data_IF_426676507419
#
_entry.id   IF_426676507419
#
_cell.length_a   1.000
_cell.length_b   1.000
_cell.length_c   1.000
_cell.angle_alpha   90.00
_cell.angle_beta   90.00
_cell.angle_gamma   90.00
#
_symmetry.space_group_name_H-M   'P 1'
#
loop_
_entity.id
_entity.type
_entity.pdbx_description
1 polymer ?
#
# COMPACT_ATOMS: atom_id res chain seq x y z
N UNK A 1 1.73 -44.90 33.37
CA UNK A 1 1.09 -44.04 31.71
C UNK A 1 1.80 -42.66 32.53
N UNK A 2 1.66 -41.86 33.33
CA UNK A 2 2.11 -40.56 33.73
C UNK A 2 3.16 -39.97 32.89
N UNK A 3 4.44 -40.41 33.22
CA UNK A 3 5.38 -40.06 33.06
C UNK A 3 5.80 -39.69 31.62
N UNK A 4 5.24 -40.59 30.60
CA UNK A 4 5.61 -40.34 29.21
C UNK A 4 4.87 -38.99 28.67
N UNK A 5 3.84 -38.98 28.73
CA UNK A 5 3.10 -37.01 28.50
C UNK A 5 4.14 -36.22 28.75
N UNK A 6 5.19 -36.45 29.46
CA UNK A 6 5.59 -35.34 29.95
C UNK A 6 7.05 -34.77 29.41
N UNK A 7 7.81 -35.73 28.84
CA UNK A 7 8.82 -35.93 27.76
C UNK A 7 8.22 -35.35 26.52
N UNK A 8 7.44 -35.80 26.21
CA UNK A 8 6.41 -35.54 24.57
C UNK A 8 6.33 -34.01 24.64
N UNK A 9 5.92 -33.05 25.11
CA UNK A 9 5.85 -31.71 26.00
C UNK A 9 7.00 -30.87 26.05
N UNK A 10 7.79 -31.49 26.75
CA UNK A 10 9.06 -30.50 26.31
C UNK A 10 9.76 -30.55 25.15
N UNK A 11 9.66 -31.89 24.41
CA UNK A 11 10.21 -32.05 22.79
C UNK A 11 10.05 -31.07 22.01
N UNK A 12 8.24 -30.89 22.19
CA UNK A 12 7.25 -29.91 21.61
C UNK A 12 7.75 -28.22 21.76
N UNK A 13 8.44 -27.81 23.15
CA UNK A 13 8.48 -26.51 23.49
C UNK A 13 9.91 -26.30 23.05
N UNK A 14 11.13 -27.29 22.81
CA UNK A 14 12.55 -27.22 22.44
C UNK A 14 12.76 -26.74 20.77
N UNK A 15 11.53 -27.64 19.72
CA UNK A 15 11.42 -27.42 18.55
C UNK A 15 10.62 -25.67 18.20
N UNK A 16 9.55 -25.71 19.02
CA UNK A 16 9.34 -24.62 18.72
C UNK A 16 9.85 -23.25 19.24
N UNK A 17 10.83 -23.45 20.15
CA UNK A 17 11.97 -22.27 20.52
C UNK A 17 13.29 -21.63 19.14
N UNK A 18 13.42 -23.01 19.07
CA UNK A 18 14.46 -23.00 18.48
C UNK A 18 14.42 -23.04 16.45
N UNK A 19 12.65 -23.12 16.24
CA UNK A 19 12.20 -22.84 14.71
C UNK A 19 12.17 -21.67 14.34
N UNK A 20 11.70 -21.07 15.68
CA UNK A 20 11.34 -19.25 15.42
C UNK A 20 12.22 -17.85 15.02
N UNK A 21 13.31 -18.60 15.25
CA UNK A 21 14.64 -17.50 14.60
C UNK A 21 15.31 -18.43 13.47
N UNK A 22 14.77 -19.31 12.86
CA UNK A 22 15.30 -19.36 11.78
C UNK A 22 13.65 -18.81 10.64
N UNK A 23 12.78 -18.12 11.05
CA UNK A 23 11.65 -17.29 10.47
C UNK A 23 12.17 -15.89 10.48
N UNK A 24 12.82 -15.54 11.30
CA UNK A 24 13.70 -13.81 11.28
C UNK A 24 14.40 -13.57 10.74
N UNK A 25 15.20 -14.56 9.63
CA UNK A 25 16.13 -14.23 8.57
C UNK A 25 15.75 -14.77 7.07
N UNK A 26 14.69 -14.73 7.01
CA UNK A 26 13.89 -14.85 5.20
C UNK A 26 13.77 -13.78 4.41
N UNK A 27 14.09 -13.08 5.39
CA UNK A 27 13.61 -11.23 4.31
C UNK A 27 14.65 -11.51 3.35
N UNK A 28 14.54 -11.78 1.97
CA UNK A 28 15.57 -12.24 0.76
C UNK A 28 15.55 -10.60 0.34
N UNK A 29 16.73 -9.87 0.09
CA UNK A 29 17.11 -8.64 -0.30
C UNK A 29 16.39 -8.43 -2.30
N UNK A 30 14.88 -7.21 -1.82
CA UNK A 30 14.00 -7.51 -3.04
C UNK A 30 15.32 -6.66 -3.61
N UNK A 31 15.62 -6.37 -5.26
CA UNK A 31 16.35 -5.60 -5.56
C UNK A 31 15.49 -4.21 -5.54
N UNK A 32 16.39 -3.20 -5.95
CA UNK A 32 16.03 -1.95 -5.84
C UNK A 32 15.55 -1.32 -6.88
N UNK A 33 15.23 -2.14 -8.02
CA UNK A 33 14.19 -1.63 -9.21
C UNK A 33 12.67 -1.77 -9.31
N UNK A 34 12.35 -2.75 -8.58
CA UNK A 34 10.79 -3.38 -8.70
C UNK A 34 10.06 -3.02 -7.31
N UNK A 35 10.66 -2.41 -6.10
CA UNK A 35 9.97 -1.50 -5.03
C UNK A 35 9.37 -0.54 -5.18
N UNK A 36 9.48 0.46 -6.75
CA UNK A 36 8.80 1.31 -6.39
C UNK A 36 7.04 0.49 -7.51
N UNK A 37 7.25 -0.27 -7.94
CA UNK A 37 5.77 -0.70 -8.69
C UNK A 37 5.05 -1.65 -7.69
N UNK A 38 5.92 -2.21 -6.71
CA UNK A 38 5.29 -3.21 -5.61
C UNK A 38 5.50 -2.52 -4.60
N UNK A 39 4.76 -1.66 -4.06
CA UNK A 39 4.44 -1.23 -2.74
C UNK A 39 3.78 -1.93 -2.23
N UNK A 40 4.22 -2.99 -1.15
CA UNK A 40 3.04 -3.45 -0.37
C UNK A 40 1.42 -2.82 -0.32
N UNK A 41 1.67 -1.48 -0.49
CA UNK A 41 0.32 -0.52 -0.84
C UNK A 41 -0.76 -1.34 -1.81
N UNK A 42 0.21 -2.20 -2.76
CA UNK A 42 -0.22 -2.37 -3.85
C UNK A 42 -1.63 -3.44 -4.10
N UNK A 43 -1.27 -3.95 -2.68
CA UNK A 43 -2.45 -4.99 -2.43
C UNK A 43 -3.75 -4.69 -1.52
N UNK A 44 -4.81 -5.24 -1.27
CA UNK A 44 -6.04 -5.37 -0.80
C UNK A 44 -5.45 -5.39 1.11
N UNK A 45 -6.14 -4.37 1.39
CA UNK A 45 -6.28 -3.89 2.64
C UNK A 45 -6.71 -5.50 3.99
N UNK A 46 -7.35 -6.36 3.43
CA UNK A 46 -7.73 -7.11 3.74
C UNK A 46 -8.77 -7.73 4.81
N UNK A 47 -9.50 -8.21 4.81
CA UNK A 47 -10.98 -8.68 5.09
C UNK A 47 -10.99 -8.41 6.55
N UNK A 48 -11.74 -6.99 6.84
CA UNK A 48 -12.34 -6.49 7.69
C UNK A 48 -11.11 -5.24 8.40
N UNK A 49 -10.18 -5.10 7.70
CA UNK A 49 -9.36 -3.64 7.65
C UNK A 49 -9.74 -2.62 6.90
N UNK A 50 -9.46 -1.57 7.31
CA UNK A 50 -9.71 0.23 7.26
C UNK A 50 -8.20 0.78 6.64
N UNK A 51 -8.37 0.95 5.71
CA UNK A 51 -7.01 2.19 5.28
C UNK A 51 -7.88 3.43 4.92
N UNK A 52 -6.93 4.51 5.20
CA UNK A 52 -7.08 5.48 5.22
C UNK A 52 -6.11 6.78 4.42
N UNK A 53 -5.88 7.28 3.37
CA UNK A 53 -4.79 7.94 2.75
C UNK A 53 -4.85 9.41 2.47
N UNK A 54 -4.21 9.74 2.96
CA UNK A 54 -4.07 11.59 2.71
C UNK A 54 -2.98 11.57 1.31
N UNK A 55 -3.82 12.07 0.21
CA UNK A 55 -2.81 12.39 -0.92
C UNK A 55 -2.71 14.11 -1.18
N UNK A 56 -1.11 14.46 -1.51
CA UNK A 56 -0.87 15.67 -2.07
C UNK A 56 -0.87 15.74 -3.03
N UNK A 57 -1.06 16.65 -4.43
CA UNK A 57 -0.58 16.71 -5.60
C UNK A 57 -0.46 18.08 -6.11
N UNK A 58 0.88 17.88 -6.88
CA UNK A 58 1.22 19.61 -7.32
C UNK A 58 1.59 19.44 -8.88
N UNK A 59 0.29 20.04 -9.94
CA UNK A 59 0.79 20.08 -11.07
C UNK A 59 1.03 21.53 -11.58
N UNK A 60 1.98 21.61 -12.51
CA UNK A 60 2.15 22.25 -13.07
C UNK A 60 2.51 22.37 -14.92
N UNK A 61 1.71 22.84 -15.80
CA UNK A 61 1.72 23.18 -16.91
C UNK A 61 1.44 24.51 -17.76
N UNK A 62 2.41 24.71 -18.77
CA UNK A 62 2.87 25.63 -19.15
C UNK A 62 1.79 25.95 -20.92
N UNK A 63 1.45 24.50 -21.16
CA UNK A 63 1.20 24.23 -22.59
C UNK A 63 -0.17 23.32 -22.09
N UNK A 64 -1.30 23.62 -22.85
CA UNK A 64 -2.78 22.74 -22.64
C UNK A 64 -3.01 22.20 -24.29
N UNK A 65 -3.85 21.17 -24.32
CA UNK A 65 -4.22 20.73 -25.78
C UNK A 65 -5.54 20.81 -26.18
N UNK A 66 -6.07 21.16 -26.97
CA UNK A 66 -7.25 21.60 -27.10
C UNK A 66 -8.11 20.37 -27.85
N UNK A 67 -8.97 20.23 -28.02
CA UNK A 67 -10.00 19.33 -28.92
C UNK A 67 -9.68 19.16 -30.20
N UNK A 68 -8.66 19.79 -31.07
CA UNK A 68 -8.18 19.43 -32.20
C UNK A 68 -6.77 18.45 -31.98
N UNK A 69 -6.18 18.47 -30.61
CA UNK A 69 -5.11 17.91 -30.68
C UNK A 69 -3.85 18.45 -30.95
N UNK A 70 -3.96 20.08 -30.89
CA UNK A 70 -2.96 20.96 -30.98
C UNK A 70 -2.58 21.25 -29.60
N UNK A 71 -1.16 21.43 -29.19
CA UNK A 71 -0.62 22.14 -28.07
C UNK A 71 -0.98 23.52 -28.07
N UNK A 72 -1.69 24.44 -27.63
CA UNK A 72 -1.70 25.46 -26.92
C UNK A 72 -0.75 26.18 -26.00
N UNK A 73 0.15 27.15 -26.26
CA UNK A 73 0.71 27.80 -25.11
C UNK A 73 -0.30 28.73 -24.49
N UNK A 74 -0.55 28.29 -22.82
CA UNK A 74 -1.35 28.92 -22.07
C UNK A 74 -0.61 29.39 -21.23
N UNK A 75 -1.85 30.14 -20.33
CA UNK A 75 -0.80 30.99 -18.86
C UNK A 75 -0.47 29.83 -18.16
N UNK A 76 0.27 30.19 -16.59
CA UNK A 76 1.19 29.22 -16.10
C UNK A 76 -0.03 28.39 -15.29
N UNK A 77 -0.52 27.19 -15.34
CA UNK A 77 -1.85 26.60 -14.40
C UNK A 77 -0.58 26.04 -13.51
N UNK A 78 -1.09 26.32 -12.42
CA UNK A 78 -0.64 25.60 -11.21
C UNK A 78 -2.17 25.03 -10.42
N UNK A 79 -1.52 23.86 -10.40
CA UNK A 79 -2.82 23.06 -9.24
C UNK A 79 -2.47 22.31 -8.25
N UNK A 80 -2.99 22.47 -7.40
CA UNK A 80 -2.95 22.27 -5.97
C UNK A 80 -3.93 21.15 -5.25
N UNK A 81 -3.88 19.95 -5.05
CA UNK A 81 -4.91 18.57 -4.96
C UNK A 81 -4.61 18.32 -3.68
N UNK A 82 -5.62 17.88 -2.93
CA UNK A 82 -5.56 17.30 -1.71
C UNK A 82 -6.79 16.00 -1.82
N UNK A 83 -6.85 14.89 -1.41
CA UNK A 83 -7.39 13.74 -1.48
C UNK A 83 -7.25 13.46 -0.02
N UNK A 84 -8.48 12.54 -0.21
CA UNK A 84 -8.86 11.23 1.42
C UNK A 84 -9.10 10.00 0.85
N UNK A 85 -8.93 9.41 0.75
CA UNK A 85 -9.24 8.17 0.03
C UNK A 85 -9.44 6.97 1.10
N UNK A 86 -10.27 6.41 1.51
CA UNK A 86 -10.71 5.63 2.73
C UNK A 86 -11.40 3.79 1.94
N UNK A 87 -10.58 3.26 2.31
CA UNK A 87 -10.98 1.98 1.76
C UNK A 87 -10.95 0.99 2.48
N UNK A 88 -12.15 -0.38 2.56
CA UNK A 88 -12.58 -1.20 3.49
C UNK A 88 -12.38 -2.55 2.99
N UNK A 89 -11.66 -3.92 3.50
CA UNK A 89 -11.60 -4.93 2.87
C UNK A 89 -12.84 -5.71 3.38
N UNK A 90 -13.50 -6.63 2.05
CA UNK A 90 -14.58 -7.21 2.09
C UNK A 90 -14.27 -8.78 2.12
N UNK A 91 -13.72 -8.72 1.79
CA UNK A 91 -12.97 -10.12 1.00
C UNK A 91 -11.07 -9.88 1.43
N UNK A 92 -10.16 -10.89 1.57
CA UNK A 92 -8.93 -11.15 1.89
C UNK A 92 -8.25 -10.65 0.21
N UNK A 93 -9.18 -10.43 -1.10
CA UNK A 93 -8.44 -9.66 -1.89
C UNK A 93 -9.74 -8.79 -2.53
N UNK A 94 -10.80 -8.47 -2.28
CA UNK A 94 -11.50 -7.55 -2.64
C UNK A 94 -11.84 -6.57 -1.86
N UNK A 95 -11.53 -5.20 -1.92
CA UNK A 95 -11.83 -3.95 -1.10
C UNK A 95 -13.16 -2.86 -1.78
N UNK A 96 -13.63 -2.72 -1.40
CA UNK A 96 -14.32 -0.94 -1.14
C UNK A 96 -14.02 0.06 -1.48
N UNK A 97 -13.64 1.40 -2.09
CA UNK A 97 -13.34 2.62 -1.12
C UNK A 97 -13.70 3.50 -2.20
N UNK A 98 -14.15 4.98 -1.24
CA UNK A 98 -14.29 5.74 -1.27
C UNK A 98 -13.26 7.11 -1.13
N UNK A 99 -13.48 8.14 -2.77
CA UNK A 99 -12.39 9.04 -2.86
C UNK A 99 -13.12 9.83 -2.92
N UNK A 100 -12.44 11.16 -2.17
CA UNK A 100 -13.11 12.65 -2.40
C UNK A 100 -11.60 13.51 -2.41
N UNK A 101 -12.08 14.58 -3.12
CA UNK A 101 -10.76 15.47 -3.36
C UNK A 101 -10.99 16.84 -3.56
N UNK A 102 -9.99 17.93 -2.95
CA UNK A 102 -10.78 19.18 -3.68
C UNK A 102 -9.07 19.53 -4.42
N UNK A 103 -9.74 20.01 -5.82
CA UNK A 103 -8.38 21.05 -6.62
C UNK A 103 -8.71 22.48 -6.65
N UNK A 104 -7.65 23.00 -6.45
CA UNK A 104 -7.24 24.84 -6.50
C UNK A 104 -6.60 25.08 -7.92
N UNK A 105 -6.89 25.79 -8.10
CA UNK A 105 -6.62 25.64 -9.77
C UNK A 105 -5.77 27.56 -9.88
N UNK A 106 -4.87 27.76 -10.17
CA UNK A 106 -4.38 29.29 -10.34
C UNK A 106 -3.39 29.62 -11.19
N UNK A 107 -3.54 30.84 -11.83
CA UNK A 107 -2.56 31.15 -13.35
C UNK A 107 -1.40 32.04 -12.89
#
# INVERSE_FOLDING_TARGET
MRHRLKWIGISFVFVFIFSLPFYAFAQEELAPEWAKLATDDAGTVGKGGIEIEFGYTFNYAKKAMDNDWHKEDRGILREHEFGLSIAYGILDNLDISADTGYANLYD
#
